data_IF_365548209819
#
_entry.id   IF_365548209819
#
_cell.length_a   1.000
_cell.length_b   1.000
_cell.length_c   1.000
_cell.angle_alpha   90.00
_cell.angle_beta   90.00
_cell.angle_gamma   90.00
#
_symmetry.space_group_name_H-M   'P 1'
#
loop_
_entity.id
_entity.type
_entity.pdbx_description
1 polymer ?
#
# COMPACT_ATOMS: atom_id res chain seq x y z
N UNK A 1 -16.01 12.26 -11.64
CA UNK A 1 -14.54 11.55 -10.95
C UNK A 1 -13.71 11.02 -11.81
N UNK A 2 -12.30 11.01 -11.24
CA UNK A 2 -11.28 10.18 -12.05
C UNK A 2 -10.19 9.71 -11.16
N UNK A 3 -9.61 8.89 -11.06
CA UNK A 3 -8.29 8.19 -10.13
C UNK A 3 -7.60 9.31 -10.70
N UNK A 4 -7.13 9.46 -9.41
CA UNK A 4 -5.71 11.18 -9.52
C UNK A 4 -4.85 10.87 -8.72
N UNK A 5 -4.47 9.73 -8.13
CA UNK A 5 -3.53 8.83 -7.01
C UNK A 5 -3.81 7.71 -6.88
N UNK A 6 -2.38 6.95 -7.50
CA UNK A 6 -2.26 5.53 -7.04
C UNK A 6 -0.86 5.24 -6.47
N UNK A 7 -1.15 4.43 -5.00
CA UNK A 7 -0.49 4.22 -4.29
C UNK A 7 0.43 2.69 -5.14
N UNK A 8 2.04 2.70 -5.05
CA UNK A 8 2.34 1.88 -5.49
C UNK A 8 3.12 0.78 -4.33
N UNK A 9 3.11 1.39 -3.00
CA UNK A 9 3.85 0.55 -1.92
C UNK A 9 3.32 -0.64 -1.23
N UNK A 10 3.91 -1.46 -1.08
CA UNK A 10 3.73 -3.02 -0.99
C UNK A 10 2.83 -3.29 0.14
N UNK A 11 2.00 -4.27 0.38
CA UNK A 11 1.77 -4.55 1.34
C UNK A 11 1.97 -4.55 3.06
N UNK A 12 1.28 -3.85 3.71
CA UNK A 12 1.78 -3.67 4.77
C UNK A 12 2.51 -2.09 5.39
N UNK A 13 3.15 -1.71 4.06
CA UNK A 13 3.78 -0.40 4.26
C UNK A 13 3.08 0.70 4.72
N UNK A 14 1.70 1.06 4.97
CA UNK A 14 0.99 2.11 5.24
C UNK A 14 -0.08 2.56 4.28
N UNK A 15 -0.61 1.52 3.26
CA UNK A 15 -1.78 1.86 2.65
C UNK A 15 -2.91 1.69 3.58
N UNK A 16 -3.42 1.21 4.46
CA UNK A 16 -4.57 1.76 5.49
C UNK A 16 -4.81 3.13 5.85
N UNK A 17 -3.25 3.60 6.45
CA UNK A 17 -3.18 5.17 7.03
C UNK A 17 -3.04 5.93 5.50
N UNK A 18 -2.78 5.55 4.50
CA UNK A 18 -2.65 6.62 3.20
C UNK A 18 -4.13 6.48 2.71
N UNK A 19 -4.61 5.45 2.98
CA UNK A 19 -6.16 5.40 2.95
C UNK A 19 -7.26 6.29 3.83
N UNK A 20 -6.99 6.25 4.65
CA UNK A 20 -7.77 7.20 5.98
C UNK A 20 -7.56 7.95 6.00
N UNK A 21 -6.19 8.55 5.50
CA UNK A 21 -6.03 10.00 5.54
C UNK A 21 -6.69 10.63 4.00
N UNK A 22 -6.65 10.36 3.16
CA UNK A 22 -7.32 10.80 2.18
C UNK A 22 -8.64 10.73 1.96
N UNK A 23 -9.68 9.25 2.83
CA UNK A 23 -11.01 9.66 3.02
C UNK A 23 -11.53 10.47 3.92
N UNK A 24 -10.59 10.85 4.76
CA UNK A 24 -10.81 12.07 5.84
C UNK A 24 -10.70 13.77 5.22
N UNK A 25 -10.19 13.31 3.91
CA UNK A 25 -9.07 14.65 3.06
C UNK A 25 -10.46 14.94 1.94
N UNK A 26 -11.68 14.07 1.97
CA UNK A 26 -12.89 13.86 1.21
C UNK A 26 -12.86 13.11 -0.22
N UNK A 27 -11.56 12.53 -0.37
CA UNK A 27 -11.63 11.80 -2.01
C UNK A 27 -12.01 10.19 -1.30
N UNK A 28 -12.72 10.08 -2.38
CA UNK A 28 -13.42 8.54 -2.91
C UNK A 28 -12.25 6.90 -3.21
N UNK A 29 -11.99 6.44 -2.40
CA UNK A 29 -10.53 5.38 -2.27
C UNK A 29 -11.00 4.32 -2.49
N UNK A 30 -10.47 3.25 -2.99
CA UNK A 30 -10.53 2.20 -3.36
C UNK A 30 -9.17 1.39 -3.05
N UNK A 31 -9.83 0.53 -2.04
CA UNK A 31 -8.67 -0.45 -1.13
C UNK A 31 -8.58 -1.74 -0.99
N UNK A 32 -8.01 -2.49 -1.45
CA UNK A 32 -7.86 -4.00 -1.79
C UNK A 32 -8.77 -5.07 -2.48
N UNK A 33 -10.24 -4.38 -1.85
CA UNK A 33 -11.30 -4.93 -2.89
C UNK A 33 -12.26 -4.18 -2.50
N UNK A 34 -13.18 -4.01 -3.43
CA UNK A 34 -14.78 -2.91 -3.81
C UNK A 34 -15.72 -3.52 -3.70
N UNK A 35 -17.19 -2.96 -3.31
CA UNK A 35 -17.86 -3.66 -3.61
C UNK A 35 -18.07 -4.31 -5.37
N UNK A 36 -19.07 -5.26 -5.46
CA UNK A 36 -19.15 -5.37 -6.78
C UNK A 36 -20.41 -4.82 -7.63
N UNK A 37 -20.11 -4.12 -8.62
CA UNK A 37 -21.29 -3.22 -8.86
C UNK A 37 -22.79 -3.90 -9.32
N UNK A 38 -22.53 -5.61 -9.85
CA UNK A 38 -23.69 -6.27 -10.25
C UNK A 38 -24.35 -6.62 -8.92
N UNK A 39 -23.80 -6.93 -7.60
CA UNK A 39 -24.55 -6.85 -6.46
C UNK A 39 -24.21 -5.85 -5.51
N UNK A 40 -24.31 -4.62 -5.42
CA UNK A 40 -23.58 -3.95 -4.35
C UNK A 40 -24.25 -3.95 -2.69
N UNK A 41 -25.13 -5.02 -2.55
CA UNK A 41 -26.22 -5.23 -1.10
C UNK A 41 -25.87 -6.48 -0.73
N UNK A 42 -24.53 -7.43 -1.43
CA UNK A 42 -23.55 -8.67 -0.99
C UNK A 42 -22.68 -8.21 -0.51
N UNK A 43 -22.66 -8.10 1.05
CA UNK A 43 -21.58 -8.38 1.23
C UNK A 43 -20.48 -9.13 1.24
N UNK A 44 -20.64 -10.23 0.65
CA UNK A 44 -19.64 -11.41 0.16
C UNK A 44 -19.22 -10.95 -1.33
N UNK A 45 -19.86 -10.36 -1.81
CA UNK A 45 -19.38 -9.92 -3.34
C UNK A 45 -18.50 -8.65 -3.31
N UNK A 46 -17.04 -8.67 -3.33
CA UNK A 46 -16.04 -7.94 -3.51
C UNK A 46 -15.23 -8.27 -4.50
N UNK A 47 -14.83 -7.24 -5.61
CA UNK A 47 -13.76 -7.31 -6.63
C UNK A 47 -12.73 -6.93 -6.14
N UNK A 48 -11.34 -7.48 -6.67
CA UNK A 48 -10.53 -7.17 -6.00
C UNK A 48 -9.80 -5.48 -7.15
N UNK A 49 -9.24 -4.84 -6.70
CA UNK A 49 -8.80 -3.50 -7.59
C UNK A 49 -7.80 -3.80 -8.73
N UNK A 50 -6.90 -4.47 -8.18
CA UNK A 50 -5.91 -4.92 -9.16
C UNK A 50 -6.55 -5.60 -10.60
N UNK A 51 -7.15 -6.98 -10.02
CA UNK A 51 -8.19 -7.48 -11.12
C UNK A 51 -8.65 -6.43 -12.09
N UNK A 52 -9.76 -5.95 -11.01
CA UNK A 52 -10.84 -4.02 -12.31
C UNK A 52 -9.15 -3.81 -12.82
N UNK A 53 -7.74 -3.06 -12.52
CA UNK A 53 -7.06 -2.82 -13.54
C UNK A 53 -6.30 -3.70 -14.47
N UNK A 54 -6.23 -5.14 -14.41
CA UNK A 54 -5.31 -6.14 -15.42
C UNK A 54 -6.97 -6.02 -16.41
N UNK A 55 -8.81 -5.83 -16.00
CA UNK A 55 -9.07 -6.04 -16.77
C UNK A 55 -9.75 -4.70 -17.68
N UNK A 56 -9.23 -3.73 -16.94
CA UNK A 56 -8.84 -2.22 -17.41
C UNK A 56 -8.50 -2.12 -18.83
N UNK A 57 -6.75 -2.72 -18.57
CA UNK A 57 -5.62 -2.46 -19.55
C UNK A 57 -6.24 -3.50 -20.77
N UNK A 58 -6.59 -4.83 -20.50
CA UNK A 58 -7.20 -5.88 -21.46
C UNK A 58 -7.88 -6.31 -21.87
N UNK A 59 -9.25 -5.55 -21.65
CA UNK A 59 -10.13 -5.62 -22.23
C UNK A 59 -10.65 -4.12 -22.88
N UNK A 60 -10.30 -3.26 -22.00
CA UNK A 60 -11.02 -1.58 -22.64
C UNK A 60 -9.44 -0.56 -23.10
N UNK A 61 -8.45 -1.42 -22.91
CA UNK A 61 -6.96 -0.44 -23.37
C UNK A 61 -6.55 0.89 -22.01
N UNK A 62 -7.33 0.39 -20.86
CA UNK A 62 -7.48 1.52 -20.42
C UNK A 62 -7.76 0.98 -18.59
N UNK A 63 -6.17 0.86 -17.88
CA UNK A 63 -6.47 -0.06 -16.36
C UNK A 63 -7.55 0.61 -15.48
N UNK A 64 -8.13 2.12 -16.24
CA UNK A 64 -8.44 2.73 -14.63
C UNK A 64 -10.17 2.77 -15.69
N UNK A 65 -10.43 1.61 -16.40
CA UNK A 65 -11.67 1.86 -17.48
C UNK A 65 -12.79 1.64 -16.36
N UNK A 66 -12.98 0.51 -15.76
CA UNK A 66 -13.70 0.15 -14.37
C UNK A 66 -13.63 0.49 -13.28
N UNK A 67 -12.92 1.83 -12.63
CA UNK A 67 -11.87 2.20 -11.59
C UNK A 67 -12.47 3.86 -11.63
N UNK A 68 -13.69 4.39 -12.50
CA UNK A 68 -14.05 5.64 -12.59
C UNK A 68 -14.26 6.00 -11.70
N UNK A 69 -15.42 5.77 -10.39
CA UNK A 69 -16.54 6.06 -9.45
C UNK A 69 -15.22 6.19 -7.82
N UNK A 70 -14.06 6.53 -8.43
CA UNK A 70 -13.06 6.35 -7.07
C UNK A 70 -12.27 7.97 -8.09
N UNK A 71 -11.45 8.68 -7.05
CA UNK A 71 -10.37 9.20 -6.90
C UNK A 71 -9.01 8.64 -6.77
N UNK A 72 -8.62 7.22 -5.94
CA UNK A 72 -7.53 7.19 -5.42
C UNK A 72 -7.69 5.63 -5.23
N UNK A 73 -6.62 5.04 -5.47
CA UNK A 73 -6.33 3.78 -5.45
C UNK A 73 -5.35 3.36 -4.55
N UNK A 74 -5.38 2.28 -3.24
CA UNK A 74 -4.64 2.86 -1.92
C UNK A 74 -3.51 1.51 -2.06
N UNK A 75 -4.42 0.44 -2.10
CA UNK A 75 -3.60 -1.23 -2.24
C UNK A 75 -4.30 -1.76 -3.19
N UNK A 76 -3.11 -1.78 -4.16
CA UNK A 76 -3.61 -2.91 -5.52
C UNK A 76 -3.07 -3.94 -5.91
N UNK A 77 -2.02 -4.42 -5.09
CA UNK A 77 -1.82 -6.14 -5.24
C UNK A 77 -3.22 -6.92 -4.28
N UNK A 78 -2.89 -8.17 -4.97
CA UNK A 78 -3.67 -9.20 -3.54
C UNK A 78 -2.87 -10.62 -3.91
N UNK A 79 -2.64 -11.11 -3.14
CA UNK A 79 -2.89 -13.25 -3.19
C UNK A 79 -3.86 -13.75 -2.53
N UNK A 80 -4.63 -14.21 -3.30
CA UNK A 80 -5.92 -14.92 -3.26
C UNK A 80 -6.40 -15.86 -4.37
N UNK A 81 -7.00 -17.50 -3.64
CA UNK A 81 -7.97 -18.22 -4.29
C UNK A 81 -6.77 -18.76 -5.54
N UNK A 82 -5.30 -18.76 -5.41
CA UNK A 82 -4.28 -19.52 -6.42
C UNK A 82 -3.89 -18.09 -7.33
N UNK A 83 -4.60 -16.90 -6.84
CA UNK A 83 -3.81 -15.96 -8.30
C UNK A 83 -3.52 -14.85 -7.20
N UNK A 84 -2.17 -14.47 -8.08
CA UNK A 84 -0.84 -13.50 -7.39
C UNK A 84 -1.07 -12.10 -8.43
N UNK A 85 -1.33 -11.07 -7.96
CA UNK A 85 -1.73 -9.66 -8.94
C UNK A 85 -0.94 -8.61 -8.55
N UNK A 86 -0.09 -8.19 -8.83
CA UNK A 86 0.73 -6.80 -9.04
C UNK A 86 0.73 -5.49 -9.56
N UNK A 87 -0.16 -5.02 -9.75
CA UNK A 87 -0.53 -3.72 -10.64
C UNK A 87 1.07 -2.70 -10.36
N UNK A 88 1.56 -2.70 -8.83
CA UNK A 88 2.57 -1.97 -9.21
C UNK A 88 3.78 -2.05 -9.36
N UNK A 89 4.25 -3.70 -9.60
CA UNK A 89 4.60 -3.87 -10.04
C UNK A 89 5.90 -4.27 -11.39
N UNK A 90 4.38 -4.28 -12.26
CA UNK A 90 4.29 -4.13 -13.44
C UNK A 90 4.26 -3.39 -15.06
N UNK A 91 6.00 -3.51 -15.67
CA UNK A 91 5.96 -2.12 -16.43
C UNK A 91 4.60 -2.21 -17.16
N UNK A 92 4.27 -2.63 -17.64
CA UNK A 92 2.96 -2.63 -19.45
C UNK A 92 2.11 -1.98 -18.01
N UNK A 93 1.48 -2.16 -17.41
CA UNK A 93 0.63 -1.66 -16.15
C UNK A 93 1.08 0.41 -15.80
N UNK A 94 2.08 -0.08 -15.35
CA UNK A 94 2.62 1.49 -15.44
C UNK A 94 2.94 2.69 -16.45
N UNK A 95 3.20 1.83 -17.50
CA UNK A 95 3.77 2.52 -18.92
C UNK A 95 2.06 3.03 -19.24
N UNK A 96 1.03 1.79 -19.31
CA UNK A 96 -0.13 2.39 -20.01
C UNK A 96 -0.56 3.66 -18.75
N UNK A 97 -0.64 3.41 -17.92
CA UNK A 97 -1.51 4.49 -16.58
C UNK A 97 -0.20 5.71 -16.80
N UNK A 98 0.75 6.09 -16.96
CA UNK A 98 1.73 7.29 -17.43
C UNK A 98 1.01 7.87 -18.62
N UNK A 99 1.21 6.99 -19.62
CA UNK A 99 0.97 7.70 -21.32
C UNK A 99 -1.13 7.69 -21.28
N UNK A 100 -1.56 7.26 -20.68
CA UNK A 100 -3.13 7.02 -20.79
C UNK A 100 -3.82 8.57 -19.73
N UNK A 101 -3.05 8.53 -18.51
CA UNK A 101 -3.29 9.71 -17.43
C UNK A 101 -2.14 10.15 -16.98
N UNK A 102 -1.48 11.25 -17.98
CA UNK A 102 0.19 12.10 -17.52
C UNK A 102 -0.06 12.77 -16.33
N UNK A 103 -1.66 13.38 -15.85
CA UNK A 103 -1.42 13.56 -14.76
C UNK A 103 -1.58 13.07 -13.09
N UNK A 104 -1.29 11.78 -13.34
CA UNK A 104 -2.14 11.00 -12.57
C UNK A 104 -0.60 10.80 -11.21
N UNK A 105 -1.02 10.93 -10.35
CA UNK A 105 0.29 10.80 -8.86
C UNK A 105 0.17 9.51 -8.40
N UNK A 106 1.61 9.34 -8.30
CA UNK A 106 2.15 8.06 -7.58
C UNK A 106 2.92 8.49 -6.54
N UNK A 107 2.03 7.41 -5.81
CA UNK A 107 2.67 7.20 -4.19
C UNK A 107 3.47 5.94 -3.91
N UNK A 108 4.38 6.21 -3.32
CA UNK A 108 4.80 4.55 -2.80
C UNK A 108 4.94 5.00 -1.49
N UNK A 109 3.91 3.89 -0.82
CA UNK A 109 3.97 4.27 0.67
C UNK A 109 5.26 3.14 1.28
N UNK A 110 6.07 3.78 2.35
CA UNK A 110 6.52 2.55 2.90
C UNK A 110 6.99 2.82 4.13
N UNK A 111 8.09 2.15 4.92
CA UNK A 111 8.47 1.88 6.33
C UNK A 111 10.19 1.44 6.05
N UNK A 112 10.83 1.27 7.35
CA UNK A 112 12.26 0.81 7.61
C UNK A 112 11.75 -0.52 6.85
N UNK A 113 13.15 -1.03 5.73
CA UNK A 113 12.37 -2.25 5.32
C UNK A 113 12.29 -3.30 6.06
N UNK A 114 12.83 -3.78 7.37
CA UNK A 114 13.15 -4.46 8.19
C UNK A 114 11.77 -4.66 9.07
N UNK A 115 11.23 -3.39 9.64
CA UNK A 115 9.89 -3.72 9.98
C UNK A 115 8.44 -3.41 9.22
N UNK A 116 8.96 -3.54 7.94
CA UNK A 116 8.10 -4.06 6.73
C UNK A 116 8.03 -5.48 6.48
N UNK A 117 9.09 -5.83 6.59
CA UNK A 117 9.39 -7.67 6.18
C UNK A 117 8.60 -8.27 7.48
N UNK A 118 9.03 -7.46 8.48
CA UNK A 118 8.57 -8.21 9.88
C UNK A 118 6.79 -8.23 10.02
N UNK A 119 6.30 -7.01 9.38
CA UNK A 119 5.13 -6.97 9.49
C UNK A 119 4.47 -8.27 8.37
N UNK A 120 5.16 -8.10 7.10
CA UNK A 120 4.75 -9.04 6.11
C UNK A 120 4.59 -10.52 6.84
N UNK A 121 5.46 -10.97 7.84
CA UNK A 121 5.52 -12.00 8.27
C UNK A 121 4.99 -12.72 9.48
N UNK A 122 4.26 -11.64 10.12
CA UNK A 122 3.14 -11.28 11.39
C UNK A 122 1.53 -11.73 10.77
N UNK A 123 1.24 -11.03 9.35
CA UNK A 123 0.15 -10.58 9.12
C UNK A 123 -0.40 -12.43 8.51
N UNK A 124 -1.24 -12.86 9.18
CA UNK A 124 -1.96 -13.80 8.98
C UNK A 124 -0.79 -15.10 8.40
N UNK A 125 -1.43 -15.24 7.27
CA UNK A 125 -0.38 -16.40 6.79
C UNK A 125 -0.20 -15.87 5.32
N UNK A 126 0.08 -14.50 5.55
CA UNK A 126 1.17 -13.23 4.41
C UNK A 126 2.44 -14.33 3.90
N UNK A 127 3.24 -13.60 4.83
CA UNK A 127 4.83 -13.80 4.83
C UNK A 127 5.09 -15.50 4.92
N UNK A 128 4.28 -16.19 5.82
CA UNK A 128 5.51 -17.33 5.75
C UNK A 128 4.68 -18.74 4.44
N UNK A 129 3.03 -18.18 3.74
CA UNK A 129 2.62 -19.29 2.74
C UNK A 129 2.05 -18.55 1.56
N UNK A 130 1.59 -17.66 1.80
CA UNK A 130 1.02 -16.80 0.60
C UNK A 130 2.40 -16.03 -0.47
N UNK A 131 2.98 -15.49 -0.06
CA UNK A 131 4.14 -14.87 -0.60
C UNK A 131 5.08 -15.97 -1.20
N UNK A 132 5.65 -16.74 0.01
CA UNK A 132 6.45 -17.66 -0.95
C UNK A 132 5.85 -18.94 -1.69
N UNK A 133 4.82 -19.24 -2.00
CA UNK A 133 3.98 -20.05 -2.19
C UNK A 133 2.86 -19.75 -3.89
N UNK A 134 3.95 -18.24 -3.86
CA UNK A 134 3.13 -17.45 -4.71
C UNK A 134 3.77 -16.88 -5.87
N UNK A 135 3.64 -17.00 -6.84
CA UNK A 135 4.05 -16.03 -8.23
C UNK A 135 4.29 -14.16 -7.79
N UNK A 136 5.31 -13.96 -7.26
CA UNK A 136 5.26 -12.81 -6.85
C UNK A 136 6.26 -12.04 -7.98
N UNK A 137 6.22 -10.94 -8.14
CA UNK A 137 7.23 -10.25 -8.76
C UNK A 137 8.68 -10.08 -8.80
N UNK A 138 9.69 -9.90 -8.74
CA UNK A 138 10.67 -9.63 -8.18
C UNK A 138 11.30 -10.65 -7.03
N UNK A 139 10.47 -11.46 -6.60
CA UNK A 139 10.59 -12.79 -5.24
C UNK A 139 10.19 -14.70 -6.37
N UNK A 140 11.06 -15.28 -6.52
CA UNK A 140 10.34 -16.24 -7.37
C UNK A 140 9.95 -17.52 -6.08
N UNK A 141 9.08 -18.23 -6.42
CA UNK A 141 8.25 -19.07 -5.79
C UNK A 141 9.64 -20.03 -4.98
N UNK A 142 9.31 -20.40 -3.76
CA UNK A 142 10.10 -20.89 -2.76
C UNK A 142 11.33 -19.95 -2.15
N UNK A 143 11.34 -18.80 -2.29
CA UNK A 143 12.05 -17.61 -1.65
C UNK A 143 11.15 -16.81 -0.54
N UNK A 144 11.63 -15.70 0.35
CA UNK A 144 10.61 -14.92 0.85
C UNK A 144 10.20 -15.53 2.51
N UNK A 145 10.71 -16.73 2.42
CA UNK A 145 10.70 -17.40 3.83
C UNK A 145 11.15 -16.93 5.54
N UNK A 146 12.52 -15.96 4.93
CA UNK A 146 12.92 -15.43 6.41
C UNK A 146 12.38 -14.40 5.93
N UNK A 147 12.98 -13.53 6.66
CA UNK A 147 13.34 -11.79 6.75
C UNK A 147 13.86 -11.04 5.97
N UNK A 148 15.09 -11.22 6.07
CA UNK A 148 16.04 -11.05 5.11
C UNK A 148 15.71 -11.39 3.38
N UNK A 149 15.23 -12.39 3.32
CA UNK A 149 15.10 -12.94 2.10
C UNK A 149 13.87 -11.57 1.33
N UNK A 150 12.76 -11.29 2.61
CA UNK A 150 12.09 -10.41 1.87
C UNK A 150 12.55 -9.27 2.32
N UNK A 151 13.85 -8.59 2.82
CA UNK A 151 14.22 -7.30 3.14
C UNK A 151 14.94 -6.78 1.84
N UNK A 152 15.62 -7.89 1.13
CA UNK A 152 16.15 -7.69 -0.88
C UNK A 152 15.01 -7.69 -1.64
N UNK A 153 13.63 -8.34 -1.41
CA UNK A 153 12.88 -8.03 -2.54
C UNK A 153 12.43 -6.80 -2.14
N UNK A 154 11.76 -6.30 -1.15
CA UNK A 154 11.36 -4.67 -0.08
C UNK A 154 12.03 -3.96 -0.83
N UNK A 155 13.34 -4.38 -0.72
CA UNK A 155 14.65 -3.07 -1.36
C UNK A 155 14.51 -2.90 -2.52
N UNK A 156 14.62 -4.17 -3.14
CA UNK A 156 14.44 -4.53 -5.07
C UNK A 156 13.39 -3.73 -5.55
N UNK A 157 12.07 -3.84 -5.06
CA UNK A 157 10.32 -3.11 -5.35
C UNK A 157 11.01 -1.60 -5.56
N UNK A 158 11.44 -0.89 -4.52
CA UNK A 158 11.23 0.67 -4.26
C UNK A 158 12.56 1.34 -4.94
N UNK A 159 14.15 0.42 -4.73
CA UNK A 159 15.05 0.95 -5.64
C UNK A 159 14.95 0.81 -7.20
N UNK A 160 13.65 0.04 -7.48
CA UNK A 160 13.46 -0.26 -8.88
C UNK A 160 12.11 1.33 -9.11
N UNK A 161 11.37 1.31 -8.32
CA UNK A 161 10.31 2.38 -8.44
C UNK A 161 11.71 4.13 -8.19
N UNK A 162 12.51 4.02 -7.58
CA UNK A 162 12.94 5.46 -7.27
C UNK A 162 13.60 5.43 -8.94
N UNK A 163 14.54 4.46 -9.64
CA UNK A 163 15.01 4.64 -10.97
C UNK A 163 13.95 4.83 -11.72
N UNK A 164 12.75 4.36 -11.66
CA UNK A 164 11.79 4.58 -13.14
C UNK A 164 11.24 5.69 -12.63
N UNK A 165 10.91 6.57 -11.41
CA UNK A 165 10.28 7.66 -11.25
C UNK A 165 11.21 8.61 -11.08
N UNK A 166 12.79 8.72 -11.32
CA UNK A 166 13.68 9.43 -10.69
C UNK A 166 13.56 11.10 -11.43
N UNK A 167 12.92 11.33 -12.45
CA UNK A 167 12.72 12.56 -12.61
C UNK A 167 11.08 13.12 -12.94
N UNK A 168 10.25 11.99 -12.38
CA UNK A 168 8.58 11.93 -12.47
C UNK A 168 8.12 13.26 -11.50
N UNK A 169 8.10 14.08 -11.59
CA UNK A 169 7.29 15.33 -10.52
C UNK A 169 6.25 15.17 -9.71
N UNK A 170 5.45 13.83 -10.82
CA UNK A 170 4.13 13.26 -9.72
C UNK A 170 4.21 11.92 -9.39
N UNK A 171 5.40 11.37 -8.68
CA UNK A 171 5.94 10.45 -8.29
C UNK A 171 6.73 10.97 -6.33
N UNK A 172 6.11 10.01 -5.17
CA UNK A 172 6.41 10.11 -4.34
C UNK A 172 6.76 8.74 -3.90
N UNK A 173 7.73 8.52 -2.83
CA UNK A 173 8.35 7.84 -2.29
C UNK A 173 7.77 8.30 -0.45
N UNK A 174 6.86 8.29 0.17
CA UNK A 174 6.72 8.49 1.62
C UNK A 174 6.88 7.09 2.25
N UNK A 175 7.68 7.49 3.77
CA UNK A 175 8.03 6.96 4.77
C UNK A 175 6.71 7.53 5.31
N UNK A 176 6.25 6.28 6.06
CA UNK A 176 4.83 6.99 6.48
C UNK A 176 5.12 7.22 7.65
N UNK A 177 6.24 6.81 8.78
CA UNK A 177 6.33 6.70 10.07
C UNK A 177 7.22 8.03 10.34
N UNK A 178 7.65 8.58 9.24
CA UNK A 178 8.65 9.69 8.95
C UNK A 178 7.59 11.11 9.84
N UNK A 179 8.59 12.41 10.93
CA UNK A 179 7.58 12.99 11.14
C UNK A 179 6.77 14.00 10.38
N UNK A 180 7.11 14.14 9.31
CA UNK A 180 7.15 15.17 8.15
C UNK A 180 6.40 14.34 7.08
N UNK A 181 6.05 13.11 7.37
CA UNK A 181 5.33 12.30 6.28
C UNK A 181 3.62 12.95 5.91
N UNK A 182 2.98 13.71 6.82
CA UNK A 182 1.65 14.28 6.63
C UNK A 182 2.38 15.42 5.60
N UNK A 183 2.77 16.61 6.27
CA UNK A 183 3.23 18.02 5.29
C UNK A 183 3.90 17.34 4.21
N UNK A 184 4.80 16.34 3.81
CA UNK A 184 5.43 15.78 2.43
C UNK A 184 4.34 15.54 1.78
N UNK A 185 2.94 14.95 1.90
CA UNK A 185 2.17 14.38 1.23
C UNK A 185 1.02 15.60 0.78
N UNK A 186 0.70 16.30 1.84
CA UNK A 186 0.40 17.47 1.46
C UNK A 186 0.71 18.56 0.35
N UNK A 187 2.28 18.71 0.68
CA UNK A 187 2.65 19.55 -0.63
C UNK A 187 2.47 18.77 -1.58
N UNK A 188 2.86 17.84 -1.71
CA UNK A 188 2.80 16.90 -2.94
C UNK A 188 1.56 16.88 -3.71
N UNK A 189 0.35 16.62 -3.01
CA UNK A 189 -0.90 16.90 -3.61
C UNK A 189 -1.81 18.13 -3.52
N UNK A 190 -1.17 19.30 -2.85
CA UNK A 190 -1.66 20.21 -2.64
C UNK A 190 -2.99 20.55 -2.75
N UNK A 191 -2.88 20.04 -1.39
CA UNK A 191 -3.92 19.83 -0.63
C UNK A 191 -4.06 19.40 1.19
N UNK A 192 -5.00 19.97 2.22
CA UNK A 192 -5.02 19.53 3.17
C UNK A 192 -5.63 18.35 3.66
N UNK A 193 -4.81 17.45 4.64
CA UNK A 193 -4.96 16.04 4.72
C UNK A 193 -4.86 16.46 6.37
N UNK A 194 -6.40 16.56 6.98
CA UNK A 194 -7.32 16.46 8.48
C UNK A 194 -6.96 15.72 9.46
N UNK A 195 -6.29 14.31 8.90
CA UNK A 195 -5.99 13.26 9.44
C UNK A 195 -4.50 12.48 9.43
N UNK A 196 -3.58 12.11 10.04
CA UNK A 196 -2.65 10.95 10.25
C UNK A 196 -2.05 10.50 11.45
N UNK A 197 -1.88 9.20 11.15
CA UNK A 197 -1.51 8.46 12.55
C UNK A 197 -1.66 6.93 11.92
N UNK A 198 -1.18 5.81 12.60
CA UNK A 198 -1.16 4.66 12.34
C UNK A 198 -2.65 4.21 12.41
N UNK A 199 -3.41 3.45 11.30
CA UNK A 199 -4.16 2.58 11.24
C UNK A 199 -3.99 1.22 10.92
N UNK A 200 -4.76 0.26 11.11
CA UNK A 200 -4.75 -1.31 10.83
C UNK A 200 -3.35 -2.43 11.86
N UNK A 201 -3.21 -1.73 13.02
CA UNK A 201 -1.97 -2.23 14.01
C UNK A 201 -2.28 -3.91 14.21
N UNK A 202 -1.75 -4.54 13.79
CA UNK A 202 -1.84 -6.19 14.24
C UNK A 202 -2.30 -6.41 16.00
N UNK A 203 -3.18 -7.17 15.66
CA UNK A 203 -3.86 -7.64 17.30
C UNK A 203 -2.85 -8.09 18.14
N UNK A 204 -1.67 -8.59 17.74
CA UNK A 204 -1.06 -9.04 18.71
C UNK A 204 -0.11 -7.90 18.89
N UNK A 205 0.35 -6.77 18.27
CA UNK A 205 1.19 -5.15 18.69
C UNK A 205 0.40 -4.35 19.41
N UNK A 206 -0.86 -4.71 19.50
CA UNK A 206 -2.00 -4.19 20.73
C UNK A 206 -1.90 -4.35 22.18
N UNK A 207 -1.71 -5.36 22.25
CA UNK A 207 -0.82 -5.64 23.74
C UNK A 207 0.14 -5.15 24.48
N UNK A 208 1.17 -5.02 23.85
CA UNK A 208 2.83 -4.62 24.20
C UNK A 208 2.67 -3.04 25.01
N UNK A 209 2.64 -2.64 26.09
CA UNK A 209 2.74 -1.76 26.98
C UNK A 209 3.38 -0.95 26.38
N UNK A 210 3.34 0.23 25.83
CA UNK A 210 4.02 1.64 25.77
C UNK A 210 4.87 1.59 26.69
N UNK A 211 6.38 0.75 26.54
CA UNK A 211 7.50 1.06 28.03
C UNK A 211 7.64 2.88 27.99
N UNK A 212 7.13 2.96 29.08
CA UNK A 212 7.13 4.45 29.45
C UNK A 212 7.06 5.02 30.63
N UNK A 213 8.26 5.68 31.21
CA UNK A 213 8.15 5.88 32.88
C UNK A 213 8.52 5.03 34.06
N UNK A 214 9.72 4.40 34.31
CA UNK A 214 10.21 3.76 35.43
C UNK A 214 9.90 5.14 36.22
N UNK A 215 9.11 4.86 37.68
CA UNK A 215 9.02 6.38 39.04
C UNK A 215 10.12 6.41 39.67
N UNK A 216 11.23 7.64 39.83
CA UNK A 216 12.35 7.35 40.31
C UNK A 216 12.03 6.75 41.61
N UNK A 217 12.66 6.34 42.19
CA UNK A 217 13.73 5.94 43.96
C UNK A 217 12.98 7.42 44.95
N UNK A 218 12.18 7.07 45.55
CA UNK A 218 11.85 8.37 46.78
C UNK A 218 12.84 7.25 48.04
N UNK A 219 13.71 7.50 48.13
CA UNK A 219 14.51 7.36 49.43
C UNK A 219 13.79 8.42 50.43
N UNK A 220 13.21 8.33 51.60
CA UNK A 220 13.85 8.92 52.65
C UNK A 220 12.39 8.91 53.70
N UNK A 221 12.68 8.45 54.93
CA UNK A 221 12.59 8.47 56.63
C UNK A 221 11.03 9.08 56.90
N UNK A 222 10.56 8.56 57.92
CA UNK A 222 10.87 8.14 59.14
C UNK A 222 9.94 6.90 59.87
#
# INVERSE_FOLDING_TARGET
MAVSIINLGLPKSGTTTLKHALDRAGYTVADHRIKARETPDDPADRVFVGALMYEGLYKYGDPLALLKDYDALTEVSFIYGGTSVWPQCDHAMLLALRKLHPKLCFIATRRATEELARSIMRWNNLGKLRIPLSTVPGLPVGYGHEVDEQMIWIDGHYEALTHWFRTDPLYLELDVAAPDARSKLERFLGCDLPWWGQSNINPEDRDTPETGAEPAEQKDTD
#
